data_IF_055378112882
#
_entry.id   IF_055378112882
#
_cell.length_a   1.000
_cell.length_b   1.000
_cell.length_c   1.000
_cell.angle_alpha   90.00
_cell.angle_beta   90.00
_cell.angle_gamma   90.00
#
_symmetry.space_group_name_H-M   'P 1'
#
loop_
_entity.id
_entity.type
_entity.pdbx_description
1 polymer ?
#
# COMPACT_ATOMS: atom_id res chain seq x y z
N UNK A 1 -56.82 -23.41 -32.37
CA UNK A 1 -55.84 -24.13 -31.28
C UNK A 1 -54.50 -23.69 -31.50
N UNK A 2 -53.97 -22.98 -31.39
CA UNK A 2 -52.51 -22.51 -31.08
C UNK A 2 -51.98 -21.74 -30.02
N UNK A 3 -51.55 -22.57 -29.70
CA UNK A 3 -49.99 -22.42 -28.42
C UNK A 3 -48.84 -22.83 -28.53
N UNK A 4 -48.19 -22.05 -29.65
CA UNK A 4 -46.69 -21.93 -30.07
C UNK A 4 -46.14 -22.50 -28.80
N UNK A 5 -45.15 -23.70 -29.00
CA UNK A 5 -44.01 -23.88 -27.91
C UNK A 5 -42.75 -22.62 -28.21
N UNK A 6 -42.69 -21.87 -27.14
CA UNK A 6 -41.35 -21.10 -26.65
C UNK A 6 -40.99 -20.75 -25.10
N UNK A 7 -40.68 -22.04 -24.99
CA UNK A 7 -40.16 -22.21 -23.57
C UNK A 7 -38.68 -22.88 -23.63
N UNK A 8 -37.36 -21.73 -23.91
CA UNK A 8 -36.49 -22.02 -23.76
C UNK A 8 -35.65 -20.61 -24.43
N UNK A 9 -35.51 -19.50 -23.53
CA UNK A 9 -34.47 -18.46 -23.57
C UNK A 9 -34.67 -17.96 -22.19
N UNK A 10 -33.81 -18.34 -21.46
CA UNK A 10 -33.18 -18.07 -20.11
C UNK A 10 -32.01 -19.03 -20.06
N UNK A 11 -30.81 -18.37 -21.01
CA UNK A 11 -29.56 -18.61 -20.60
C UNK A 11 -28.80 -17.62 -20.46
N UNK A 12 -29.15 -16.51 -19.12
CA UNK A 12 -28.90 -15.41 -19.19
C UNK A 12 -28.18 -15.82 -17.32
N UNK A 13 -27.17 -16.52 -17.23
CA UNK A 13 -26.11 -15.84 -16.15
C UNK A 13 -24.44 -16.06 -16.61
N UNK A 14 -24.37 -14.57 -16.00
CA UNK A 14 -23.48 -13.81 -16.43
C UNK A 14 -21.68 -14.41 -16.36
N UNK A 15 -21.38 -13.99 -17.63
CA UNK A 15 -19.80 -14.17 -17.74
C UNK A 15 -19.25 -13.03 -16.39
N UNK A 16 -18.74 -13.81 -15.10
CA UNK A 16 -18.33 -13.51 -14.23
C UNK A 16 -16.76 -12.85 -14.98
N UNK A 17 -16.51 -11.68 -14.73
CA UNK A 17 -15.68 -11.44 -15.12
C UNK A 17 -14.23 -10.82 -13.91
N UNK A 18 -13.72 -12.00 -14.54
CA UNK A 18 -12.48 -12.62 -13.66
C UNK A 18 -11.53 -11.23 -13.05
N UNK A 19 -11.43 -10.82 -12.01
CA UNK A 19 -10.33 -10.30 -11.19
C UNK A 19 -9.60 -9.39 -11.80
N UNK A 20 -9.30 -8.02 -11.85
CA UNK A 20 -8.24 -7.45 -11.85
C UNK A 20 -7.17 -7.81 -10.57
N UNK A 21 -6.85 -8.79 -9.82
CA UNK A 21 -5.98 -8.72 -9.26
C UNK A 21 -4.35 -8.52 -9.51
N UNK A 22 -3.86 -8.31 -10.43
CA UNK A 22 -2.52 -8.30 -10.82
C UNK A 22 -2.21 -7.06 -11.40
N UNK A 23 -3.30 -6.14 -11.18
CA UNK A 23 -2.98 -4.24 -10.67
C UNK A 23 -2.28 -3.75 -9.64
N UNK A 24 -1.09 -4.01 -9.68
CA UNK A 24 -0.29 -2.92 -8.43
C UNK A 24 -0.77 -1.72 -8.30
N UNK A 25 -0.82 -0.98 -6.97
CA UNK A 25 -0.81 0.43 -6.93
C UNK A 25 0.71 0.67 -6.12
N UNK A 26 0.84 2.15 -6.33
CA UNK A 26 2.26 2.96 -5.12
C UNK A 26 1.37 3.70 -4.34
N UNK A 27 2.10 3.07 -2.87
CA UNK A 27 2.01 4.30 -2.00
C UNK A 27 3.22 5.00 -2.30
N UNK A 28 3.13 6.45 -1.08
CA UNK A 28 4.34 7.17 -1.52
C UNK A 28 4.37 7.29 -0.17
N UNK A 29 5.46 7.28 0.95
CA UNK A 29 5.73 7.85 2.00
C UNK A 29 7.11 9.00 2.35
N UNK A 30 6.81 10.31 2.93
CA UNK A 30 8.20 11.19 2.97
C UNK A 30 8.61 10.50 4.66
N UNK A 31 9.97 9.95 4.70
CA UNK A 31 9.97 9.26 5.93
C UNK A 31 10.80 11.06 7.06
N UNK A 32 10.15 10.60 8.22
CA UNK A 32 10.20 11.39 9.15
C UNK A 32 11.49 11.05 10.09
N UNK A 33 12.23 11.67 10.94
CA UNK A 33 12.97 11.59 11.72
C UNK A 33 13.01 10.46 12.73
N UNK A 34 11.44 10.47 13.13
CA UNK A 34 11.03 9.17 14.22
C UNK A 34 10.23 8.75 14.41
N UNK A 35 8.98 9.36 13.49
CA UNK A 35 7.78 8.97 13.70
C UNK A 35 7.39 8.33 12.64
N UNK A 36 8.06 7.17 12.19
CA UNK A 36 8.03 6.20 11.08
C UNK A 36 6.67 5.34 11.80
N UNK A 37 5.99 4.86 11.26
CA UNK A 37 4.75 4.05 11.62
C UNK A 37 5.66 2.38 12.09
N UNK A 38 6.59 2.13 11.02
CA UNK A 38 6.96 1.01 11.16
C UNK A 38 8.69 1.05 12.00
N UNK A 39 9.24 1.94 13.34
CA UNK A 39 9.85 2.07 13.50
C UNK A 39 10.20 0.78 14.27
N UNK A 40 9.48 0.88 15.29
CA UNK A 40 8.94 -0.61 15.65
C UNK A 40 8.79 -1.82 15.20
N UNK A 41 9.35 -1.90 13.91
CA UNK A 41 9.02 -3.54 12.92
C UNK A 41 10.63 -3.50 12.76
N UNK A 42 11.64 -2.87 12.73
CA UNK A 42 12.85 -3.29 12.41
C UNK A 42 13.64 -3.69 13.32
N UNK A 43 13.78 -4.88 13.31
CA UNK A 43 14.76 -5.69 14.15
C UNK A 43 16.29 -6.23 13.78
N UNK A 44 16.48 -5.22 12.72
CA UNK A 44 18.25 -5.49 12.28
C UNK A 44 18.76 -4.80 13.00
N UNK A 45 19.32 -5.01 14.03
CA UNK A 45 20.64 -4.43 14.64
C UNK A 45 21.70 -3.24 13.53
N UNK A 46 21.16 -3.06 12.15
CA UNK A 46 21.87 -2.67 11.00
C UNK A 46 21.26 -1.42 10.51
N UNK A 47 21.91 -0.04 10.13
CA UNK A 47 20.94 1.12 9.73
C UNK A 47 21.63 0.95 8.18
N UNK A 48 20.80 -0.12 7.14
CA UNK A 48 21.01 -0.25 5.95
C UNK A 48 19.56 -0.24 5.14
N UNK A 49 19.76 0.45 4.28
CA UNK A 49 18.24 0.55 3.51
C UNK A 49 17.43 -0.71 3.48
N UNK A 50 18.35 -1.60 2.99
CA UNK A 50 17.40 -3.00 2.43
C UNK A 50 16.86 -3.58 4.85
N UNK A 51 17.65 -3.50 5.27
CA UNK A 51 17.34 -3.79 6.83
C UNK A 51 15.86 -2.58 7.30
N UNK A 52 16.04 -1.63 6.95
CA UNK A 52 14.61 -0.71 6.90
C UNK A 52 13.70 -1.04 5.97
N UNK A 53 13.51 -1.10 4.67
CA UNK A 53 12.62 -2.09 3.16
C UNK A 53 12.15 -2.84 4.40
N UNK A 54 12.84 -4.15 5.16
CA UNK A 54 12.24 -5.44 5.65
C UNK A 54 11.23 -4.92 6.97
N UNK A 55 11.40 -3.66 7.65
CA UNK A 55 10.88 -3.09 8.76
C UNK A 55 9.36 -2.66 8.43
N UNK A 56 9.15 -2.58 7.00
CA UNK A 56 8.16 -1.69 6.63
C UNK A 56 7.27 -3.03 5.93
N UNK A 57 7.83 -3.65 5.94
CA UNK A 57 7.31 -5.10 4.92
C UNK A 57 6.72 -6.04 6.06
N UNK A 58 7.77 -5.92 7.17
CA UNK A 58 7.25 -6.44 8.47
C UNK A 58 5.84 -6.00 9.20
N UNK A 59 5.95 -4.73 9.24
CA UNK A 59 5.18 -3.73 9.99
C UNK A 59 3.53 -4.12 8.88
N UNK A 60 3.60 -3.93 7.29
CA UNK A 60 2.10 -4.29 6.49
C UNK A 60 2.20 -5.51 6.54
N UNK A 61 2.96 -6.77 6.64
CA UNK A 61 2.74 -8.33 6.53
C UNK A 61 2.17 -8.01 7.47
N UNK A 62 2.16 -7.64 8.86
CA UNK A 62 1.05 -8.08 9.99
C UNK A 62 0.20 -6.68 9.65
N UNK A 63 -0.27 -6.05 9.39
CA UNK A 63 -1.39 -5.48 8.84
C UNK A 63 -2.38 -6.29 8.14
N UNK A 64 -1.85 -7.10 7.46
CA UNK A 64 -2.39 -8.55 6.63
C UNK A 64 -2.19 -8.22 5.50
N UNK A 65 -1.17 -6.67 4.81
CA UNK A 65 -0.95 -6.25 3.54
C UNK A 65 0.10 -6.89 2.43
N UNK A 66 0.23 -7.59 1.77
CA UNK A 66 1.36 -8.01 0.84
C UNK A 66 1.98 -7.15 0.25
N UNK A 67 3.16 -7.09 0.22
CA UNK A 67 4.56 -5.70 -0.51
C UNK A 67 5.07 -6.73 -1.91
N UNK A 68 4.85 -6.34 -2.54
CA UNK A 68 5.55 -6.61 -4.27
C UNK A 68 6.78 -5.90 -4.41
N UNK A 69 7.04 -4.93 -4.12
CA UNK A 69 8.58 -3.96 -3.58
C UNK A 69 8.72 -3.01 -2.74
N UNK A 70 9.64 -2.21 -2.02
CA UNK A 70 9.79 -1.22 -1.61
C UNK A 70 11.24 -0.57 -2.17
N UNK A 71 10.96 0.28 -2.75
CA UNK A 71 12.19 1.16 -3.50
C UNK A 71 12.21 3.10 -2.04
N UNK A 72 13.27 3.52 -2.55
CA UNK A 72 13.30 4.87 -1.55
C UNK A 72 14.35 6.13 -2.54
N UNK A 73 14.09 6.91 -2.56
CA UNK A 73 14.74 8.25 -3.36
C UNK A 73 15.28 9.21 -2.39
N UNK A 74 16.09 10.12 -2.87
CA UNK A 74 16.40 10.81 -2.07
C UNK A 74 15.67 12.34 -2.39
N UNK A 75 14.84 13.08 -2.00
CA UNK A 75 14.08 14.34 -2.79
C UNK A 75 14.61 15.29 -1.88
N UNK A 76 15.48 16.19 -2.30
CA UNK A 76 16.15 17.59 -1.25
C UNK A 76 14.83 18.81 -1.12
N UNK A 77 14.30 18.75 -1.72
CA UNK A 77 13.04 19.73 -1.68
C UNK A 77 12.32 19.53 -0.40
N UNK A 78 11.94 17.89 -0.27
CA UNK A 78 11.19 17.63 1.33
C UNK A 78 12.01 17.75 2.14
N UNK A 79 13.63 17.90 2.28
CA UNK A 79 14.30 17.94 3.90
C UNK A 79 13.95 19.38 4.38
N UNK A 80 13.71 19.06 5.71
CA UNK A 80 13.17 19.81 7.35
C UNK A 80 14.54 19.54 7.57
N UNK A 81 14.85 20.98 8.20
CA UNK A 81 16.04 21.20 9.04
C UNK A 81 15.28 21.43 10.09
N UNK A 82 15.33 20.46 10.88
CA UNK A 82 14.37 20.41 12.32
C UNK A 82 14.80 19.67 13.43
N UNK A 83 14.80 19.46 14.49
CA UNK A 83 14.57 18.42 15.69
C UNK A 83 13.40 17.89 15.96
N UNK A 84 12.37 18.05 15.48
CA UNK A 84 11.30 17.02 15.71
C UNK A 84 10.78 16.20 15.00
N UNK A 85 10.42 14.95 15.78
CA UNK A 85 10.10 13.41 15.40
C UNK A 85 9.37 13.54 13.93
N UNK A 86 8.45 14.14 13.37
CA UNK A 86 7.88 14.48 12.51
C UNK A 86 8.98 15.23 10.93
N UNK A 87 9.71 15.58 11.59
CA UNK A 87 10.54 16.32 10.57
C UNK A 87 10.51 15.73 9.44
N UNK A 88 10.93 16.04 8.03
CA UNK A 88 11.00 14.86 6.90
C UNK A 88 12.67 14.86 6.58
N UNK A 89 13.20 13.61 6.54
CA UNK A 89 14.54 13.61 6.09
C UNK A 89 14.70 13.80 4.71
N UNK A 90 14.12 13.98 3.51
CA UNK A 90 14.29 13.59 2.53
C UNK A 90 13.58 12.82 1.52
N UNK A 91 14.17 11.42 2.23
CA UNK A 91 14.04 10.47 1.94
C UNK A 91 12.59 9.87 1.70
N UNK A 92 12.36 9.96 -0.08
CA UNK A 92 10.58 9.48 -0.30
C UNK A 92 10.81 7.86 -0.13
N UNK A 93 9.76 7.20 0.22
CA UNK A 93 9.69 5.52 0.12
C UNK A 93 8.68 5.42 -0.47
N UNK A 94 8.69 4.58 -1.74
CA UNK A 94 7.58 3.67 -2.67
C UNK A 94 7.45 2.10 -2.18
N UNK A 95 6.57 2.20 -2.02
CA UNK A 95 5.68 0.66 -1.52
C UNK A 95 4.80 0.27 -2.44
N UNK A 96 4.91 -0.76 -3.46
CA UNK A 96 3.96 -1.38 -4.59
C UNK A 96 3.19 -2.44 -3.50
N UNK A 97 1.59 -2.37 -4.01
CA UNK A 97 0.85 -3.32 -3.18
C UNK A 97 -0.03 -3.95 -3.74
N UNK A 98 -0.53 -5.02 -4.38
CA UNK A 98 -1.38 -5.44 -4.83
C UNK A 98 -2.85 -4.46 -4.63
N UNK A 99 -3.49 -4.26 -5.82
CA UNK A 99 -4.27 -3.18 -5.24
C UNK A 99 -5.76 -3.63 -4.57
N UNK A 100 -5.86 -5.26 -4.90
CA UNK A 100 -6.72 -6.03 -3.94
C UNK A 100 -6.53 -5.36 -1.87
N UNK A 101 -5.40 -5.21 -1.79
CA UNK A 101 -4.89 -4.36 -0.14
C UNK A 101 -5.36 -3.41 -0.41
N UNK A 102 -5.21 -2.56 -1.10
CA UNK A 102 -5.78 -1.19 -1.57
C UNK A 102 -6.74 -0.08 0.30
N UNK A 103 -8.01 -1.69 0.31
CA UNK A 103 -9.00 -1.16 1.25
C UNK A 103 -8.25 -1.08 2.55
N UNK A 104 -7.45 -2.22 2.79
CA UNK A 104 -6.38 -2.72 3.73
C UNK A 104 -5.61 -1.23 4.14
N UNK A 105 -5.05 -0.66 3.42
CA UNK A 105 -4.33 0.06 3.34
C UNK A 105 -4.97 2.15 3.70
N UNK A 106 -5.74 2.22 3.27
CA UNK A 106 -6.78 2.72 3.71
C UNK A 106 -7.08 2.94 4.99
N UNK A 107 -7.67 1.70 5.27
CA UNK A 107 -8.06 1.86 6.58
C UNK A 107 -6.86 2.29 7.94
N UNK A 108 -5.46 2.08 7.27
CA UNK A 108 -4.45 2.71 8.13
C UNK A 108 -4.40 3.95 7.95
N UNK A 109 -5.07 4.45 6.45
CA UNK A 109 -4.70 6.03 6.87
C UNK A 109 -5.96 6.85 7.38
N UNK A 110 -7.13 6.05 8.66
CA UNK A 110 -8.06 6.43 9.01
C UNK A 110 -7.73 7.48 10.68
N UNK A 111 -6.47 7.92 10.62
CA UNK A 111 -6.34 8.42 11.92
C UNK A 111 -4.93 9.44 11.54
N UNK A 112 -5.07 9.92 10.57
CA UNK A 112 -4.18 10.84 9.83
C UNK A 112 -2.23 10.89 10.76
N UNK A 113 -2.37 9.69 11.22
CA UNK A 113 -0.50 9.41 11.36
C UNK A 113 0.20 8.53 10.65
N UNK A 114 -0.77 8.66 9.47
CA UNK A 114 0.14 8.25 7.86
C UNK A 114 -0.82 9.46 6.81
N UNK A 115 -0.06 10.09 6.25
CA UNK A 115 0.25 10.95 5.66
C UNK A 115 0.16 10.08 3.40
N UNK A 116 -0.76 9.25 3.90
CA UNK A 116 -0.83 8.60 2.79
C UNK A 116 -1.62 9.22 1.45
N UNK A 117 -0.32 9.69 0.92
CA UNK A 117 -0.97 10.58 -0.66
C UNK A 117 -0.89 9.29 -1.43
N UNK A 118 -2.17 8.74 -2.06
CA UNK A 118 -2.61 7.88 -3.02
C UNK A 118 -2.84 8.40 -4.31
N UNK A 119 -1.46 8.31 -5.39
CA UNK A 119 -1.75 8.88 -6.58
C UNK A 119 -2.45 7.77 -7.88
#
# INVERSE_FOLDING_TARGET
MSSIRLLSLLFLTGIIVACNKDQAISMHWDETGCSNPWDNFITLDTFTTEAYHQGINNYLNSEGITVNSISSELDSSKIELCLACHCKTGQVITINIPKGDKRKLKNLSGNNQFGLDFY
#
